data_IF_822287183680
#
_entry.id   IF_822287183680
#
_cell.length_a   1.000
_cell.length_b   1.000
_cell.length_c   1.000
_cell.angle_alpha   90.00
_cell.angle_beta   90.00
_cell.angle_gamma   90.00
#
_symmetry.space_group_name_H-M   'P 1'
#
loop_
_entity.id
_entity.type
_entity.pdbx_description
1 polymer ?
#
# COMPACT_ATOMS: atom_id res chain seq x y z
N UNK A 1 10.67 -13.38 -17.74
CA UNK A 1 9.65 -14.81 -17.39
C UNK A 1 8.36 -15.15 -18.14
N UNK A 2 7.93 -15.85 -18.53
CA UNK A 2 7.27 -16.22 -19.59
C UNK A 2 5.91 -15.52 -18.76
N UNK A 3 5.02 -15.28 -19.87
CA UNK A 3 3.30 -14.87 -19.23
C UNK A 3 2.72 -16.05 -18.47
N UNK A 4 2.99 -17.09 -18.92
CA UNK A 4 2.23 -18.51 -18.77
C UNK A 4 3.22 -18.79 -17.17
N UNK A 5 4.24 -18.52 -17.16
CA UNK A 5 4.86 -18.55 -15.43
C UNK A 5 4.10 -17.88 -14.45
N UNK A 6 4.12 -16.63 -15.12
CA UNK A 6 3.25 -15.44 -13.90
C UNK A 6 1.95 -15.92 -13.69
N UNK A 7 0.96 -16.57 -15.02
CA UNK A 7 -0.13 -17.09 -14.46
C UNK A 7 -0.44 -18.35 -13.89
N UNK A 8 0.35 -19.12 -13.74
CA UNK A 8 0.56 -20.30 -12.60
C UNK A 8 0.91 -19.94 -11.25
N UNK A 9 2.03 -19.14 -11.12
CA UNK A 9 2.19 -18.41 -9.66
C UNK A 9 1.02 -17.91 -9.05
N UNK A 10 0.09 -17.25 -9.68
CA UNK A 10 -0.69 -16.54 -9.24
C UNK A 10 -1.82 -17.74 -8.67
N UNK A 11 -2.29 -18.79 -9.25
CA UNK A 11 -3.44 -20.06 -8.68
C UNK A 11 -2.85 -20.97 -7.53
N UNK A 12 -1.44 -21.09 -7.41
CA UNK A 12 -0.73 -21.62 -6.35
C UNK A 12 -1.13 -20.47 -4.94
N UNK A 13 -1.85 -19.57 -4.72
CA UNK A 13 -1.94 -18.57 -3.73
C UNK A 13 -3.20 -19.24 -2.97
N UNK A 14 -3.85 -20.04 -3.56
CA UNK A 14 -5.30 -20.69 -2.97
C UNK A 14 -5.58 -21.90 -2.20
N UNK A 15 -4.39 -22.48 -2.38
CA UNK A 15 -3.87 -23.68 -2.04
C UNK A 15 -3.17 -23.74 -0.96
N UNK A 16 -3.13 -25.24 -0.32
CA UNK A 16 -1.81 -25.37 1.31
C UNK A 16 -0.29 -25.44 0.51
N UNK A 17 0.56 -24.42 1.23
CA UNK A 17 1.68 -24.27 1.08
C UNK A 17 2.69 -25.85 1.66
N UNK A 18 2.57 -26.46 0.84
CA UNK A 18 2.68 -27.82 0.85
C UNK A 18 4.55 -28.12 0.60
N UNK A 19 5.09 -26.89 0.23
CA UNK A 19 6.43 -26.48 0.10
C UNK A 19 6.87 -27.07 1.45
N UNK A 20 6.53 -25.75 2.20
CA UNK A 20 6.18 -25.42 3.57
C UNK A 20 6.50 -26.84 4.48
N UNK A 21 5.15 -27.67 4.16
CA UNK A 21 5.43 -28.76 4.97
C UNK A 21 6.48 -29.91 4.37
N UNK A 22 6.73 -29.97 3.06
CA UNK A 22 8.37 -30.49 2.88
C UNK A 22 9.29 -29.58 3.11
N UNK A 23 9.76 -28.98 3.58
CA UNK A 23 10.46 -27.95 3.98
C UNK A 23 11.22 -28.73 5.15
N UNK A 24 9.58 -28.41 6.27
CA UNK A 24 9.56 -28.80 7.85
C UNK A 24 10.14 -30.41 7.91
N UNK A 25 9.49 -31.27 7.26
CA UNK A 25 10.06 -32.49 6.75
C UNK A 25 11.30 -33.06 6.67
N UNK A 26 12.07 -32.33 5.72
CA UNK A 26 13.74 -32.19 5.55
C UNK A 26 13.98 -31.97 6.98
N UNK A 27 13.71 -31.07 7.31
CA UNK A 27 14.35 -30.29 8.69
C UNK A 27 14.07 -31.33 9.73
N UNK A 28 13.05 -31.97 10.13
CA UNK A 28 12.84 -32.83 10.75
C UNK A 28 13.57 -34.25 10.80
N UNK A 29 14.11 -34.50 9.23
CA UNK A 29 15.02 -35.63 9.22
C UNK A 29 16.25 -35.31 9.61
N UNK A 30 17.05 -34.07 9.22
CA UNK A 30 18.07 -33.47 9.63
C UNK A 30 18.34 -33.70 10.97
N UNK A 31 17.17 -33.07 12.26
CA UNK A 31 17.50 -33.16 13.37
C UNK A 31 17.54 -34.76 14.24
N UNK A 32 16.47 -35.16 13.57
CA UNK A 32 16.44 -37.06 13.95
C UNK A 32 18.53 -37.43 13.67
N UNK A 33 18.72 -37.18 12.45
CA UNK A 33 19.89 -37.87 11.89
C UNK A 33 21.36 -37.02 13.06
N UNK A 34 20.94 -35.99 12.89
CA UNK A 34 21.67 -35.22 14.14
C UNK A 34 21.64 -35.83 15.50
N UNK A 35 20.95 -36.47 15.79
CA UNK A 35 20.07 -36.73 17.20
C UNK A 35 21.20 -38.43 17.26
N UNK A 36 20.70 -39.47 15.64
CA UNK A 36 21.68 -40.90 15.46
C UNK A 36 23.32 -39.97 15.93
N UNK A 37 23.29 -39.51 15.19
CA UNK A 37 25.20 -39.30 15.10
C UNK A 37 25.74 -39.04 16.44
N UNK A 38 24.75 -38.32 17.11
CA UNK A 38 25.51 -37.56 18.68
C UNK A 38 25.39 -39.20 19.65
N UNK A 39 24.90 -40.19 19.32
CA UNK A 39 24.66 -41.20 20.07
C UNK A 39 25.86 -42.07 19.77
N UNK A 40 25.96 -42.22 18.21
CA UNK A 40 26.83 -43.28 17.61
C UNK A 40 27.81 -43.13 17.07
N UNK A 41 28.53 -41.73 17.07
CA UNK A 41 29.52 -41.03 16.20
C UNK A 41 30.58 -41.65 16.56
N UNK A 42 31.13 -41.86 17.40
CA UNK A 42 32.15 -42.94 17.87
C UNK A 42 32.50 -44.45 17.71
N UNK A 43 31.25 -44.89 17.38
CA UNK A 43 31.21 -46.32 17.31
C UNK A 43 30.66 -46.83 15.42
N UNK A 44 30.42 -45.37 15.23
CA UNK A 44 30.61 -45.34 13.28
C UNK A 44 31.97 -45.85 12.69
N UNK A 45 32.16 -46.85 11.65
CA UNK A 45 33.27 -46.94 10.56
C UNK A 45 33.49 -45.19 10.16
N UNK A 46 34.90 -44.82 9.58
CA UNK A 46 34.92 -43.58 8.99
C UNK A 46 34.31 -43.19 7.78
N UNK A 47 34.08 -44.24 6.98
CA UNK A 47 33.64 -43.78 5.63
C UNK A 47 31.93 -43.56 5.87
N UNK A 48 31.08 -44.65 6.77
CA UNK A 48 29.82 -44.34 7.35
C UNK A 48 29.95 -43.16 7.55
N UNK A 49 30.46 -42.20 8.42
CA UNK A 49 30.17 -41.11 8.72
C UNK A 49 29.91 -39.85 7.71
N UNK A 50 31.04 -39.84 6.76
CA UNK A 50 31.02 -39.10 5.57
C UNK A 50 29.97 -39.42 4.55
N UNK A 51 28.80 -40.63 4.68
CA UNK A 51 27.64 -40.86 4.07
C UNK A 51 26.84 -40.63 4.84
N UNK A 52 26.87 -40.55 6.14
CA UNK A 52 25.58 -39.66 7.32
C UNK A 52 25.74 -38.26 7.14
N UNK A 53 27.14 -37.46 7.12
CA UNK A 53 27.60 -36.64 6.43
C UNK A 53 26.64 -35.70 5.39
N UNK A 54 26.91 -36.60 3.94
CA UNK A 54 26.33 -36.50 2.97
C UNK A 54 24.93 -36.33 2.92
N UNK A 55 24.42 -36.95 3.20
CA UNK A 55 22.81 -37.17 3.77
C UNK A 55 22.35 -36.04 4.40
N UNK A 56 23.10 -35.80 5.58
CA UNK A 56 22.62 -34.43 5.93
C UNK A 56 22.81 -32.97 5.20
N UNK A 57 23.98 -32.98 4.23
CA UNK A 57 23.89 -32.03 3.82
C UNK A 57 22.80 -31.96 2.17
N UNK A 58 22.41 -33.42 1.69
CA UNK A 58 21.29 -33.03 1.01
C UNK A 58 20.26 -32.83 1.46
N UNK A 59 19.40 -33.56 2.83
CA UNK A 59 18.00 -33.02 3.63
C UNK A 59 18.60 -31.47 3.56
N UNK A 60 19.57 -30.58 3.61
CA UNK A 60 19.39 -29.30 4.18
C UNK A 60 19.41 -28.10 2.95
N UNK A 61 19.76 -29.49 1.65
CA UNK A 61 19.88 -28.65 0.43
C UNK A 61 18.50 -28.40 -0.26
N UNK A 62 17.71 -30.00 0.19
CA UNK A 62 16.28 -30.17 -0.36
C UNK A 62 15.21 -29.08 0.62
N UNK A 63 15.78 -29.05 1.83
CA UNK A 63 15.16 -27.91 2.95
C UNK A 63 14.84 -26.40 2.36
N UNK A 64 16.14 -26.32 1.94
CA UNK A 64 15.82 -24.99 1.50
C UNK A 64 15.51 -24.67 -0.03
N UNK A 65 15.76 -25.38 -0.92
CA UNK A 65 15.01 -25.03 -2.41
C UNK A 65 13.53 -25.56 -1.88
N UNK A 66 12.79 -26.02 -1.39
CA UNK A 66 11.45 -26.06 -0.47
C UNK A 66 11.23 -24.80 -0.03
N UNK A 67 11.65 -24.47 0.82
CA UNK A 67 12.01 -22.99 1.78
C UNK A 67 11.64 -22.01 0.54
N UNK A 68 12.75 -22.09 -0.58
CA UNK A 68 12.47 -20.91 -1.26
C UNK A 68 11.48 -20.76 -2.25
N UNK A 69 11.01 -22.10 -2.45
CA UNK A 69 9.59 -22.15 -3.46
C UNK A 69 8.16 -21.30 -2.39
N UNK A 70 8.53 -21.78 -1.28
CA UNK A 70 7.35 -21.69 -0.45
C UNK A 70 7.22 -20.15 0.23
N UNK A 71 8.23 -19.70 -0.08
CA UNK A 71 8.78 -18.90 0.75
C UNK A 71 7.53 -17.00 -0.63
N UNK A 72 7.67 -17.24 -1.66
CA UNK A 72 6.88 -16.15 -2.05
C UNK A 72 5.05 -16.46 -1.79
N UNK A 73 4.93 -18.25 -1.97
CA UNK A 73 3.18 -18.11 -2.17
C UNK A 73 2.67 -17.68 -0.59
N UNK A 74 3.85 -18.33 0.85
CA UNK A 74 3.52 -17.64 1.48
C UNK A 74 3.48 -16.16 2.27
N UNK A 75 4.41 -15.26 1.64
CA UNK A 75 3.64 -13.96 1.50
C UNK A 75 2.84 -13.49 0.70
N UNK A 76 2.08 -14.02 -0.25
CA UNK A 76 0.80 -13.71 -0.89
C UNK A 76 -0.45 -13.81 -0.52
N UNK A 77 0.03 -15.13 0.33
CA UNK A 77 -1.46 -15.59 1.43
C UNK A 77 -1.18 -14.71 2.28
N UNK A 78 -0.22 -14.13 3.12
CA UNK A 78 -0.58 -13.21 4.03
C UNK A 78 -1.49 -11.97 3.38
N UNK A 79 -0.49 -11.51 2.48
CA UNK A 79 -1.20 -10.45 2.04
C UNK A 79 -2.40 -10.30 1.47
N UNK A 80 -3.24 -12.12 1.97
CA UNK A 80 -4.30 -11.53 1.78
C UNK A 80 -5.59 -11.24 2.59
N UNK A 81 -4.72 -11.51 4.15
CA UNK A 81 -5.26 -10.81 5.19
C UNK A 81 -4.70 -9.70 5.63
N UNK A 82 -3.49 -9.31 5.34
CA UNK A 82 -2.99 -7.74 6.00
C UNK A 82 -3.08 -6.85 4.65
N UNK A 83 -3.53 -5.60 4.79
CA UNK A 83 -2.98 -4.40 4.16
C UNK A 83 -1.97 -4.10 3.78
N UNK A 84 -1.14 -4.10 2.84
CA UNK A 84 -0.17 -3.53 2.22
C UNK A 84 -0.23 -1.76 1.66
N UNK A 85 -1.51 -1.12 2.39
CA UNK A 85 -1.74 0.57 1.80
C UNK A 85 -0.48 0.80 2.87
N UNK A 86 0.12 2.16 1.71
CA UNK A 86 1.30 3.02 1.88
C UNK A 86 0.43 4.72 1.81
N UNK A 87 0.11 4.72 2.88
CA UNK A 87 -0.13 6.64 2.89
C UNK A 87 0.57 7.41 2.36
N UNK A 88 0.43 8.73 2.26
CA UNK A 88 1.45 9.66 1.41
C UNK A 88 0.79 10.71 2.17
N UNK A 89 1.50 11.36 3.27
CA UNK A 89 1.33 12.75 4.18
C UNK A 89 1.35 14.38 2.99
N UNK A 90 0.90 15.11 3.29
CA UNK A 90 1.02 16.25 2.54
C UNK A 90 2.44 16.81 1.85
N UNK A 91 3.18 16.77 3.20
CA UNK A 91 4.31 16.96 2.90
C UNK A 91 5.25 16.01 1.61
N UNK A 92 5.16 14.89 1.77
CA UNK A 92 5.83 13.69 1.24
C UNK A 92 5.26 14.13 -0.20
N UNK A 93 4.23 13.99 -0.53
CA UNK A 93 3.23 14.61 -1.56
C UNK A 93 4.36 16.01 -2.37
N UNK A 94 4.04 17.23 -1.70
CA UNK A 94 5.02 17.60 -2.30
C UNK A 94 6.38 17.96 -2.53
N UNK A 95 7.15 16.70 -1.71
CA UNK A 95 8.46 16.62 -2.09
C UNK A 95 8.54 15.57 -3.45
N UNK A 96 7.51 15.15 -3.89
CA UNK A 96 7.77 14.29 -5.14
C UNK A 96 7.14 15.17 -5.90
N UNK A 97 5.96 15.62 -5.58
CA UNK A 97 5.72 17.14 -7.03
C UNK A 97 6.89 18.21 -7.06
N UNK A 98 7.45 18.59 -6.34
CA UNK A 98 8.57 19.81 -6.25
C UNK A 98 9.57 18.90 -6.71
N UNK A 99 10.40 17.40 -6.59
CA UNK A 99 12.15 16.75 -6.89
C UNK A 99 12.10 16.94 -8.27
N UNK A 100 11.91 17.63 -8.75
CA UNK A 100 12.65 17.58 -10.08
C UNK A 100 13.13 19.47 -10.33
N UNK A 101 13.59 20.05 -9.60
CA UNK A 101 13.60 21.45 -9.25
C UNK A 101 15.15 22.20 -8.19
N UNK A 102 15.45 21.12 -8.05
CA UNK A 102 17.26 21.79 -7.41
C UNK A 102 17.78 22.20 -8.11
N UNK A 103 17.31 23.28 -8.58
CA UNK A 103 18.92 24.35 -9.11
C UNK A 103 18.38 26.07 -9.69
N UNK A 104 18.80 26.36 -8.32
CA UNK A 104 18.71 27.81 -7.71
C UNK A 104 17.30 28.41 -7.47
N UNK A 105 17.68 29.30 -6.35
CA UNK A 105 17.17 30.05 -5.26
C UNK A 105 15.57 30.22 -5.47
N UNK A 106 14.77 29.69 -6.43
CA UNK A 106 13.47 29.87 -6.59
C UNK A 106 12.62 28.38 -6.83
N UNK A 107 12.06 28.58 -5.57
CA UNK A 107 10.85 27.61 -5.78
C UNK A 107 9.75 27.40 -6.28
N UNK A 108 9.57 28.18 -7.01
CA UNK A 108 8.68 28.65 -8.06
C UNK A 108 9.35 28.32 -9.95
N UNK A 109 9.90 27.46 -10.19
CA UNK A 109 10.18 26.97 -11.59
C UNK A 109 9.43 25.85 -12.35
N UNK A 110 8.47 26.62 -12.92
CA UNK A 110 7.75 25.80 -13.85
C UNK A 110 7.64 24.29 -14.11
N UNK A 111 6.66 24.04 -13.33
CA UNK A 111 5.81 22.53 -13.11
C UNK A 111 5.86 21.62 -14.44
N UNK A 112 6.55 20.89 -14.80
CA UNK A 112 5.96 19.95 -15.60
C UNK A 112 4.61 19.90 -15.02
N UNK A 113 3.94 20.32 -15.65
CA UNK A 113 2.23 20.60 -15.33
C UNK A 113 1.33 19.41 -15.98
N UNK A 114 2.00 18.31 -16.32
CA UNK A 114 1.34 17.48 -16.70
C UNK A 114 0.83 16.35 -15.92
N UNK A 115 1.60 16.04 -14.73
CA UNK A 115 1.29 15.36 -13.81
C UNK A 115 1.14 15.33 -12.65
N UNK A 116 0.15 15.02 -11.86
CA UNK A 116 0.11 15.09 -9.92
C UNK A 116 0.21 13.52 -9.93
N UNK A 117 0.87 13.68 -8.46
CA UNK A 117 0.99 12.42 -7.71
C UNK A 117 -0.41 12.12 -7.20
N UNK A 118 -0.79 10.90 -7.18
CA UNK A 118 -2.18 10.25 -6.48
C UNK A 118 -1.56 9.99 -5.35
N UNK A 119 -0.43 8.84 -5.00
CA UNK A 119 -0.21 8.24 -4.43
C UNK A 119 0.78 7.20 -4.42
N UNK A 120 0.38 5.92 -3.85
CA UNK A 120 0.85 4.19 -4.22
C UNK A 120 -0.21 4.02 -4.67
N UNK A 121 -0.14 2.81 -5.50
CA UNK A 121 -1.20 2.27 -6.14
C UNK A 121 -1.07 1.22 -7.39
N UNK A 122 -1.67 0.18 -7.74
CA UNK A 122 -2.03 0.21 -9.45
C UNK A 122 -2.71 0.31 -10.09
N UNK A 123 -2.77 -0.36 -11.56
CA UNK A 123 -3.46 0.47 -12.21
C UNK A 123 -4.12 -1.19 -12.58
N UNK A 124 -5.40 -0.72 -12.56
CA UNK A 124 -6.49 -2.05 -12.49
C UNK A 124 -6.90 -2.77 -13.91
N UNK A 125 -6.43 -3.70 -14.27
CA UNK A 125 -6.73 -4.46 -15.79
C UNK A 125 -6.76 -5.47 -15.44
N UNK A 126 -7.40 -6.52 -16.95
CA UNK A 126 -8.46 -7.50 -16.48
C UNK A 126 -7.99 -8.85 -15.91
N UNK A 127 -6.69 -9.19 -15.57
CA UNK A 127 -6.32 -9.83 -14.67
C UNK A 127 -6.56 -9.61 -12.99
N UNK A 128 -6.96 -8.37 -13.23
CA UNK A 128 -6.75 -7.97 -11.30
C UNK A 128 -8.50 -8.64 -11.20
N UNK A 129 -9.34 -8.32 -12.49
CA UNK A 129 -10.83 -8.26 -12.28
C UNK A 129 -11.24 -9.98 -12.11
N UNK A 130 -10.42 -10.66 -13.10
CA UNK A 130 -10.63 -12.30 -12.81
C UNK A 130 -9.53 -12.66 -11.37
N UNK A 131 -8.84 -12.22 -11.12
CA UNK A 131 -8.51 -12.47 -9.51
C UNK A 131 -9.64 -11.97 -8.36
N UNK A 132 -9.80 -11.08 -8.36
CA UNK A 132 -11.02 -10.07 -7.65
C UNK A 132 -12.31 -11.43 -7.38
N UNK A 133 -12.99 -11.52 -8.76
CA UNK A 133 -13.74 -12.53 -8.83
C UNK A 133 -13.87 -14.13 -8.46
N UNK A 134 -12.23 -14.51 -8.30
CA UNK A 134 -12.17 -15.54 -7.87
C UNK A 134 -11.92 -15.40 -6.61
N UNK A 135 -11.50 -14.43 -5.52
CA UNK A 135 -11.38 -13.92 -4.52
C UNK A 135 -12.60 -13.68 -3.81
N UNK A 136 -13.37 -13.33 -4.66
CA UNK A 136 -14.75 -13.10 -3.68
C UNK A 136 -15.44 -14.17 -3.98
N UNK A 137 -15.59 -15.64 -4.71
CA UNK A 137 -16.50 -16.38 -4.90
C UNK A 137 -15.81 -17.71 -3.83
N UNK A 138 -14.58 -17.15 -3.25
CA UNK A 138 -13.62 -18.08 -2.44
C UNK A 138 -13.96 -17.36 -0.92
N UNK A 139 -14.97 -16.81 -0.61
CA UNK A 139 -15.29 -16.23 0.73
C UNK A 139 -15.28 -17.51 1.75
N UNK A 140 -16.06 -18.64 1.31
CA UNK A 140 -16.15 -19.47 2.22
C UNK A 140 -15.07 -20.77 2.14
N UNK A 141 -13.99 -20.69 1.59
CA UNK A 141 -12.80 -21.29 1.41
C UNK A 141 -11.83 -20.74 1.61
N UNK A 142 -11.58 -19.40 2.03
CA UNK A 142 -10.44 -18.84 2.61
C UNK A 142 -10.32 -18.96 3.88
N UNK A 143 -11.22 -19.21 5.35
CA UNK A 143 -11.27 -20.08 5.83
C UNK A 143 -10.36 -21.36 6.40
N UNK A 144 -10.60 -21.94 5.13
CA UNK A 144 -9.77 -23.39 4.87
C UNK A 144 -8.20 -23.17 4.45
N UNK A 145 -7.74 -21.94 4.05
CA UNK A 145 -6.57 -22.09 3.95
C UNK A 145 -5.56 -22.27 4.78
N UNK A 146 -4.71 -23.35 5.55
CA UNK A 146 -4.41 -23.44 6.42
C UNK A 146 -2.82 -22.41 6.58
N UNK A 147 -2.81 -21.81 7.14
CA UNK A 147 -1.27 -21.11 7.27
C UNK A 147 -0.64 -21.46 8.32
N UNK A 148 0.68 -21.55 7.96
CA UNK A 148 2.39 -22.61 9.07
C UNK A 148 2.14 -21.15 10.03
N UNK A 149 2.54 -21.89 11.13
CA UNK A 149 2.38 -21.15 12.09
C UNK A 149 3.39 -19.39 11.97
N UNK A 150 4.35 -19.53 11.72
CA UNK A 150 4.81 -17.75 11.65
C UNK A 150 3.79 -16.95 10.75
N UNK A 151 3.85 -17.39 9.69
CA UNK A 151 2.66 -16.44 8.84
C UNK A 151 1.68 -16.23 9.59
N UNK A 152 1.00 -17.21 10.23
CA UNK A 152 -0.22 -17.07 10.87
C UNK A 152 -0.03 -15.99 12.25
N UNK A 153 0.90 -15.98 12.68
CA UNK A 153 1.37 -15.27 13.50
C UNK A 153 1.21 -13.81 13.26
N UNK A 154 2.25 -13.67 12.34
CA UNK A 154 2.06 -12.01 11.78
C UNK A 154 0.97 -11.49 11.24
N UNK A 155 -0.24 -13.07 10.49
CA UNK A 155 -1.70 -12.07 10.32
C UNK A 155 -1.96 -11.65 11.43
N UNK A 156 -2.18 -12.24 12.50
CA UNK A 156 -2.96 -12.00 13.76
C UNK A 156 -2.65 -10.52 14.41
N UNK A 157 -1.31 -10.33 14.41
CA UNK A 157 -0.78 -8.97 15.03
C UNK A 157 -1.17 -7.99 13.92
N UNK A 158 -1.47 -7.89 12.14
CA UNK A 158 -1.60 -6.87 11.70
C UNK A 158 -2.98 -6.82 11.18
N UNK A 159 -3.98 -7.65 11.60
CA UNK A 159 -5.11 -7.95 11.17
C UNK A 159 -5.88 -6.70 11.63
N UNK A 160 -5.61 -6.51 13.30
CA UNK A 160 -6.68 -5.48 14.02
C UNK A 160 -6.37 -4.36 13.16
N UNK A 161 -5.22 -3.93 12.71
CA UNK A 161 -4.98 -2.39 11.72
C UNK A 161 -5.40 -2.65 10.75
N UNK A 162 -5.39 -3.48 9.90
CA UNK A 162 -6.43 -3.94 8.98
C UNK A 162 -7.53 -3.63 8.59
N UNK A 163 -8.43 -3.91 10.03
CA UNK A 163 -9.99 -4.39 10.25
C UNK A 163 -10.00 -2.79 10.28
N UNK A 164 -9.42 -1.77 11.16
CA UNK A 164 -9.53 -0.36 11.34
C UNK A 164 -9.33 0.81 10.01
N UNK A 165 -9.16 0.09 8.74
CA UNK A 165 -9.32 0.68 7.52
C UNK A 165 -10.30 0.55 6.89
N UNK A 166 -11.14 -0.35 7.02
CA UNK A 166 -12.27 -1.19 6.32
C UNK A 166 -12.08 -1.62 5.28
N UNK A 167 -13.32 -2.20 4.84
CA UNK A 167 -13.21 -3.14 3.50
C UNK A 167 -12.17 -4.49 3.46
N UNK A 168 -12.02 -4.80 2.57
CA UNK A 168 -11.18 -6.04 2.12
C UNK A 168 -9.81 -5.99 1.91
N UNK A 169 -9.20 -6.37 2.65
CA UNK A 169 -7.51 -6.59 2.48
C UNK A 169 -7.04 -7.12 1.27
N UNK A 170 -7.17 -7.79 0.67
CA UNK A 170 -6.84 -8.73 -0.42
C UNK A 170 -7.21 -7.63 -1.74
N UNK A 171 -8.18 -6.83 -1.49
CA UNK A 171 -8.63 -6.02 -2.68
C UNK A 171 -7.50 -4.65 -3.06
N UNK A 172 -6.44 -4.53 -1.63
CA UNK A 172 -5.24 -3.62 -1.90
C UNK A 172 -4.29 -4.51 -1.95
N UNK A 173 -3.76 -5.38 -2.32
CA UNK A 173 -3.12 -6.35 -2.69
C UNK A 173 -3.02 -6.88 -3.47
N UNK A 174 -3.91 -7.22 -4.60
CA UNK A 174 -4.19 -7.37 -6.05
C UNK A 174 -2.87 -6.69 -6.97
N UNK A 175 -2.56 -5.80 -7.25
CA UNK A 175 -1.31 -5.24 -7.80
C UNK A 175 -0.02 -5.13 -6.81
N UNK A 176 0.92 -4.37 -7.96
CA UNK A 176 1.61 -4.43 -7.19
C UNK A 176 1.95 -2.62 -7.11
N UNK A 177 2.11 -2.20 -5.73
CA UNK A 177 2.00 -1.30 -5.72
C UNK A 177 3.09 -0.18 -5.90
N UNK A 178 2.68 1.07 -6.98
CA UNK A 178 3.71 1.85 -7.85
C UNK A 178 3.23 3.45 -7.70
N UNK A 179 4.18 4.31 -7.63
CA UNK A 179 3.57 5.91 -7.48
C UNK A 179 3.06 5.73 -8.95
N UNK A 180 1.52 6.44 -8.44
CA UNK A 180 0.30 6.61 -9.35
C UNK A 180 0.52 7.98 -9.90
N UNK A 181 0.71 8.46 -10.79
CA UNK A 181 0.75 9.61 -11.34
C UNK A 181 -0.38 10.14 -12.33
N UNK A 182 -1.24 11.17 -12.21
CA UNK A 182 -2.19 11.29 -13.12
C UNK A 182 -2.28 12.89 -14.01
N UNK A 183 -2.13 12.70 -14.81
CA UNK A 183 -2.44 14.19 -15.86
C UNK A 183 -2.95 15.37 -15.32
N UNK A 184 -2.62 16.68 -15.08
CA UNK A 184 -3.52 17.42 -14.80
C UNK A 184 -4.55 18.14 -15.50
N UNK A 185 -4.69 17.53 -16.74
CA UNK A 185 -5.63 17.93 -17.56
C UNK A 185 -6.72 16.97 -17.15
N UNK A 186 -6.68 16.11 -16.28
CA UNK A 186 -7.93 14.72 -16.18
C UNK A 186 -8.32 15.77 -15.26
N UNK A 187 -8.08 16.25 -14.46
CA UNK A 187 -9.12 17.08 -13.70
C UNK A 187 -9.71 18.73 -13.57
N UNK A 188 -9.48 19.06 -15.15
CA UNK A 188 -11.08 19.66 -15.95
C UNK A 188 -12.32 19.86 -16.10
N UNK A 189 -12.74 18.45 -15.28
CA UNK A 189 -13.93 18.22 -15.13
C UNK A 189 -14.45 18.08 -13.66
N UNK A 190 -15.30 17.71 -13.67
CA UNK A 190 -15.93 17.49 -12.18
C UNK A 190 -15.72 16.32 -11.65
N UNK A 191 -15.30 16.29 -10.49
CA UNK A 191 -15.22 14.59 -9.72
C UNK A 191 -15.91 14.60 -8.76
N UNK A 192 -16.60 13.68 -8.38
CA UNK A 192 -17.34 13.04 -7.31
C UNK A 192 -17.34 11.94 -6.57
N UNK A 193 -16.89 12.32 -5.40
CA UNK A 193 -16.05 11.38 -4.67
C UNK A 193 -17.22 11.20 -3.40
N UNK A 194 -17.59 9.58 -3.20
CA UNK A 194 -18.83 9.21 -2.64
C UNK A 194 -17.77 8.12 -1.63
N UNK A 195 -18.89 7.59 -0.34
CA UNK A 195 -18.56 6.75 0.44
C UNK A 195 -19.01 6.81 1.91
N UNK A 196 -19.09 6.20 2.66
CA UNK A 196 -19.59 5.71 3.63
C UNK A 196 -18.82 6.80 4.56
N UNK A 197 -19.60 7.23 5.96
CA UNK A 197 -17.97 7.56 7.46
C UNK A 197 -17.54 6.99 7.33
N UNK A 198 -16.06 7.57 7.61
CA UNK A 198 -15.07 6.98 7.78
C UNK A 198 -14.02 6.18 6.27
N UNK A 199 -14.76 6.39 5.52
CA UNK A 199 -13.51 5.43 3.92
C UNK A 199 -12.70 6.44 3.39
N UNK A 200 -12.00 7.33 4.03
CA UNK A 200 -11.33 8.19 4.05
C UNK A 200 -11.45 9.68 2.81
N UNK A 201 -12.92 9.41 2.65
CA UNK A 201 -12.91 10.90 1.72
C UNK A 201 -12.45 12.51 2.04
N UNK A 202 -12.24 12.63 3.38
CA UNK A 202 -11.53 13.96 3.80
C UNK A 202 -10.04 13.80 3.20
N UNK A 203 -9.49 12.94 3.16
CA UNK A 203 -7.87 12.22 3.18
C UNK A 203 -7.55 12.16 1.85
N UNK A 204 -8.56 11.86 0.99
CA UNK A 204 -8.75 12.25 -0.36
C UNK A 204 -8.42 13.52 -0.81
N UNK A 205 -9.98 14.41 -0.17
CA UNK A 205 -9.36 15.74 -0.94
C UNK A 205 -8.82 16.57 0.01
N UNK A 206 -8.04 16.11 0.92
CA UNK A 206 -6.50 16.91 1.56
C UNK A 206 -5.47 16.29 0.68
N UNK A 207 -5.47 15.77 0.08
CA UNK A 207 -4.55 15.03 -0.85
C UNK A 207 -4.45 15.90 -2.16
N UNK A 208 -5.61 15.81 -2.53
CA UNK A 208 -6.28 16.65 -4.51
C UNK A 208 -5.68 18.36 -3.87
N UNK A 209 -6.65 18.66 -2.96
CA UNK A 209 -6.19 20.39 -2.22
C UNK A 209 -4.79 20.65 -2.35
N UNK A 210 -4.23 19.78 -1.34
CA UNK A 210 -2.13 20.12 -1.40
C UNK A 210 -1.98 19.68 -3.08
N UNK A 211 -1.92 18.57 -3.37
CA UNK A 211 -1.70 18.65 -5.10
C UNK A 211 -1.64 19.77 -6.01
N UNK A 212 -2.88 20.24 -5.92
CA UNK A 212 -3.70 21.44 -6.79
C UNK A 212 -2.61 22.80 -6.02
N UNK A 213 -2.41 22.97 -5.31
CA UNK A 213 -1.72 23.89 -4.17
C UNK A 213 -0.11 23.91 -4.40
N UNK A 214 -0.05 23.06 -4.74
CA UNK A 214 1.50 22.41 -5.21
C UNK A 214 1.72 22.47 -6.40
N UNK A 215 0.84 22.43 -7.51
CA UNK A 215 0.80 22.73 -8.78
C UNK A 215 1.09 24.55 -9.54
N UNK A 216 0.49 25.47 -8.23
CA UNK A 216 -0.06 26.63 -8.49
C UNK A 216 -1.47 27.09 -8.51
N UNK A 217 -2.45 26.46 -8.26
CA UNK A 217 -3.37 26.37 -8.90
C UNK A 217 -4.25 26.93 -7.26
N UNK A 218 -5.43 27.73 -7.65
CA UNK A 218 -6.40 28.79 -6.74
C UNK A 218 -7.20 27.41 -6.36
N UNK A 219 -7.29 27.10 -4.95
CA UNK A 219 -8.03 25.86 -4.53
C UNK A 219 -8.80 26.87 -3.47
N UNK A 220 -10.32 26.55 -3.80
CA UNK A 220 -11.53 27.53 -2.83
C UNK A 220 -12.01 25.84 -2.58
N UNK A 221 -11.78 25.62 -1.22
CA UNK A 221 -12.33 24.74 -0.28
C UNK A 221 -13.84 25.15 0.68
N UNK A 222 -14.90 24.36 0.30
CA UNK A 222 -16.31 24.78 1.17
C UNK A 222 -16.47 23.45 1.77
N UNK A 223 -16.10 24.04 3.32
CA UNK A 223 -16.69 22.72 4.48
C UNK A 223 -17.05 23.04 4.71
N UNK A 224 -18.25 22.20 4.99
CA UNK A 224 -19.63 22.46 5.97
C UNK A 224 -19.34 21.66 7.68
N UNK A 225 -18.37 20.81 7.54
CA UNK A 225 -18.04 20.35 8.65
C UNK A 225 -17.16 21.02 9.55
N UNK A 226 -16.50 22.12 8.66
CA UNK A 226 -14.66 22.56 9.64
C UNK A 226 -14.02 21.48 10.08
N UNK A 227 -13.66 20.55 9.19
CA UNK A 227 -12.66 19.89 9.33
C UNK A 227 -11.08 20.53 9.59
N UNK A 228 -10.77 20.58 10.96
CA UNK A 228 -9.39 21.22 11.14
C UNK A 228 -8.29 20.73 10.43
N UNK A 229 -8.34 19.40 10.03
CA UNK A 229 -6.86 18.84 9.67
C UNK A 229 -6.40 19.02 8.05
N UNK A 230 -8.09 18.68 7.40
CA UNK A 230 -7.77 19.62 6.00
C UNK A 230 -7.78 20.84 6.03
N UNK A 231 -8.16 21.62 6.90
CA UNK A 231 -7.83 23.76 6.67
C UNK A 231 -6.11 23.56 7.35
N UNK A 232 -5.91 22.88 7.99
CA UNK A 232 -4.54 23.17 9.22
C UNK A 232 -3.05 22.62 7.64
N UNK A 233 -3.62 21.52 7.02
CA UNK A 233 -2.92 20.78 5.90
C UNK A 233 -2.49 21.46 4.45
N UNK A 234 -3.86 22.31 4.26
CA UNK A 234 -3.52 23.05 2.75
C UNK A 234 -2.92 24.52 3.67
N UNK A 235 -2.97 24.83 4.83
CA UNK A 235 -2.12 25.81 5.75
C UNK A 235 -0.90 25.93 5.39
N UNK A 236 -0.76 24.81 6.19
CA UNK A 236 0.99 24.38 6.26
C UNK A 236 2.03 24.09 4.74
N UNK A 237 0.75 23.70 3.55
CA UNK A 237 1.25 23.23 2.18
C UNK A 237 1.86 25.20 1.72
N UNK A 238 0.44 25.81 1.99
CA UNK A 238 0.50 27.34 1.55
C UNK A 238 2.11 27.72 2.27
N UNK A 239 2.03 28.27 3.57
CA UNK A 239 3.33 28.55 4.18
C UNK A 239 4.54 28.25 3.94
N UNK A 240 4.25 26.53 3.53
CA UNK A 240 5.64 26.30 3.25
C UNK A 240 6.63 26.94 1.88
N UNK A 241 5.08 27.19 0.74
CA UNK A 241 5.36 27.62 -0.54
C UNK A 241 5.43 28.77 -0.31
N UNK A 242 5.27 29.82 0.94
CA UNK A 242 5.29 31.51 0.64
C UNK A 242 3.92 31.59 0.02
N UNK A 243 3.40 30.74 -0.47
CA UNK A 243 1.50 31.33 -0.90
C UNK A 243 0.71 31.59 -0.02
N UNK A 244 -0.34 33.12 -0.38
CA UNK A 244 -1.06 32.99 0.93
C UNK A 244 -2.43 31.97 1.00
N UNK A 245 -2.71 32.12 2.29
CA UNK A 245 -3.93 31.13 2.61
C UNK A 245 -5.17 32.26 3.42
N UNK A 246 -6.06 32.08 3.35
CA UNK A 246 -7.18 32.93 4.03
C UNK A 246 -8.26 31.76 4.17
N UNK A 247 -8.73 32.07 5.20
CA UNK A 247 -9.70 31.19 5.80
C UNK A 247 -11.07 32.51 6.60
N UNK A 248 -12.29 32.13 5.86
CA UNK A 248 -13.61 32.79 6.46
C UNK A 248 -14.63 31.71 7.50
N UNK A 249 -14.77 31.86 8.28
CA UNK A 249 -15.52 30.91 8.85
C UNK A 249 -16.59 32.31 10.16
N UNK A 250 -17.85 31.89 9.60
CA UNK A 250 -18.79 32.74 10.46
C UNK A 250 -18.85 33.10 11.59
N UNK A 251 -18.54 31.58 12.54
CA UNK A 251 -18.67 32.25 14.17
C UNK A 251 -17.35 32.42 14.41
N UNK A 252 -16.24 33.03 13.66
CA UNK A 252 -14.84 32.99 14.55
C UNK A 252 -14.16 34.34 13.70
N UNK A 253 -15.00 35.40 13.79
CA UNK A 253 -14.61 36.26 13.00
C UNK A 253 -12.92 37.20 12.90
N UNK A 254 -12.47 36.73 14.39
CA UNK A 254 -11.26 37.47 14.86
C UNK A 254 -10.24 36.90 14.06
N UNK A 255 -10.48 34.86 13.60
CA UNK A 255 -9.33 34.62 12.81
C UNK A 255 -9.74 34.54 11.00
N UNK A 256 -11.13 35.07 11.44
CA UNK A 256 -11.35 34.77 9.45
C UNK A 256 -11.09 36.27 8.83
N UNK A 257 -11.39 36.11 7.47
CA UNK A 257 -10.62 37.31 6.73
C UNK A 257 -12.41 37.67 6.17
N UNK A 258 -12.55 39.22 6.07
CA UNK A 258 -13.39 39.77 5.76
C UNK A 258 -14.06 39.42 4.02
N UNK A 259 -15.41 38.65 3.76
CA UNK A 259 -15.37 39.00 2.41
C UNK A 259 -16.67 39.96 2.23
N UNK A 260 -16.49 40.83 1.48
CA UNK A 260 -17.37 41.58 1.06
C UNK A 260 -18.08 41.48 -0.34
N UNK A 261 -19.24 40.79 -0.41
CA UNK A 261 -19.87 40.03 -1.69
C UNK A 261 -20.50 41.41 -2.61
N UNK A 262 -20.57 42.09 -1.91
CA UNK A 262 -21.28 43.43 -2.63
C UNK A 262 -20.20 44.75 -3.44
N UNK A 263 -18.78 44.70 -3.10
CA UNK A 263 -17.79 45.33 -2.79
C UNK A 263 -17.45 45.41 -4.41
N UNK A 264 -17.59 44.95 -5.66
CA UNK A 264 -17.13 44.63 -7.08
C UNK A 264 -18.78 44.35 -7.87
N UNK A 265 -19.54 44.41 -7.57
CA UNK A 265 -21.23 44.59 -8.32
C UNK A 265 -21.10 45.93 -9.25
N UNK A 266 -21.35 45.88 -10.62
CA UNK A 266 -21.53 46.57 -11.40
C UNK A 266 -23.46 47.04 -12.01
N UNK A 267 -23.58 45.89 -11.60
CA UNK A 267 -25.44 45.64 -12.50
C UNK A 267 -26.37 45.60 -11.18
N UNK A 268 -27.09 46.07 -10.70
CA UNK A 268 -28.18 45.63 -9.66
C UNK A 268 -28.69 44.67 -9.90
N UNK A 269 -28.26 43.62 -11.58
CA UNK A 269 -28.79 42.04 -11.44
C UNK A 269 -28.08 41.49 -11.13
N UNK A 270 -26.62 41.89 -10.27
CA UNK A 270 -25.48 40.92 -10.05
C UNK A 270 -25.57 40.71 -8.64
N UNK A 271 -26.53 41.13 -7.56
CA UNK A 271 -27.12 41.22 -6.63
C UNK A 271 -27.98 39.77 -6.01
#
# INVERSE_FOLDING_TARGET
MSTIGKAHSRTLIYRTCFEWNAALGWLTAVVVMIGILSQSWFELAQEARWVYLGVIVFCLVAALNNFREAWPILKAQARMFVTGMIFITPSELRIHNLVGKKRGNSLIKKHDHEETLLGYGFEWGPEHTNMAYQLMNMDTKRSQIVMPFPVRWYVQQHMEATRSMGGSAWIYNLGENALQRVRADNWYGHTLITGNVGTGKTTLLRLLSCGAIHHGNVVLAVDPKNDQDWRDAMKAECDALGIPFYSFHPSYASSSVAIDPLRNYTRDTEI
#
